data_IF_749866905760
#
_entry.id   IF_749866905760
#
_cell.length_a   1.000
_cell.length_b   1.000
_cell.length_c   1.000
_cell.angle_alpha   90.00
_cell.angle_beta   90.00
_cell.angle_gamma   90.00
#
_symmetry.space_group_name_H-M   'P 1'
#
loop_
_entity.id
_entity.type
_entity.pdbx_description
1 polymer ?
#
# COMPACT_ATOMS: atom_id res chain seq x y z
N UNK A 1 14.02 -2.62 11.01
CA UNK A 1 12.45 -2.66 10.85
C UNK A 1 11.81 -1.36 11.53
N UNK A 2 11.45 -0.78 10.50
CA UNK A 2 10.55 0.54 10.64
C UNK A 2 8.91 0.07 11.14
N UNK A 3 8.64 0.50 11.76
CA UNK A 3 6.86 0.66 12.71
C UNK A 3 6.09 1.60 11.70
N UNK A 4 5.02 1.14 11.41
CA UNK A 4 4.16 2.39 10.66
C UNK A 4 2.77 1.71 11.29
N UNK A 5 2.08 2.83 11.85
CA UNK A 5 1.01 2.88 13.02
C UNK A 5 -0.34 3.51 12.02
N UNK A 6 -1.46 2.67 11.37
CA UNK A 6 -2.02 2.92 10.55
C UNK A 6 -3.71 2.27 11.11
N UNK A 7 -4.65 3.14 11.30
CA UNK A 7 -5.94 2.71 11.38
C UNK A 7 -6.71 2.37 10.60
N UNK A 8 -6.96 0.47 10.69
CA UNK A 8 -7.86 -0.06 9.90
C UNK A 8 -9.22 -0.04 10.32
N UNK A 9 -10.10 -0.32 8.97
CA UNK A 9 -11.73 -0.64 9.12
C UNK A 9 -11.86 -1.79 9.86
N UNK A 10 -12.71 -1.71 11.19
CA UNK A 10 -13.17 -2.83 11.84
C UNK A 10 -13.09 -4.43 11.11
N UNK A 11 -13.97 -3.99 10.07
CA UNK A 11 -13.95 -5.08 9.18
C UNK A 11 -13.33 -5.95 8.71
N UNK A 12 -12.28 -5.46 8.30
CA UNK A 12 -10.86 -6.24 7.52
C UNK A 12 -9.93 -6.37 9.30
N UNK A 13 -9.80 -5.68 10.34
CA UNK A 13 -9.29 -6.65 11.36
C UNK A 13 -10.30 -7.51 11.83
N UNK A 14 -11.36 -7.85 11.79
CA UNK A 14 -12.22 -9.17 12.00
C UNK A 14 -11.51 -10.14 10.79
N UNK A 15 -11.43 -9.60 9.54
CA UNK A 15 -11.11 -10.79 8.60
C UNK A 15 -9.51 -10.89 8.80
N UNK A 16 -8.51 -10.07 9.25
CA UNK A 16 -7.14 -10.67 9.73
C UNK A 16 -7.20 -11.80 10.65
N UNK A 17 -7.75 -11.57 12.28
CA UNK A 17 -7.96 -12.53 12.70
C UNK A 17 -8.52 -13.55 12.82
N UNK A 18 -9.35 -13.39 11.70
CA UNK A 18 -10.09 -14.83 11.03
C UNK A 18 -9.56 -15.50 10.20
N UNK A 19 -8.28 -15.26 9.91
CA UNK A 19 -6.91 -15.57 9.10
C UNK A 19 -6.43 -15.97 9.97
N UNK A 20 -6.01 -15.55 10.71
CA UNK A 20 -4.80 -16.26 11.94
C UNK A 20 -5.46 -17.30 12.70
N UNK A 21 -6.53 -17.31 13.10
CA UNK A 21 -7.48 -18.35 14.02
C UNK A 21 -7.90 -19.10 13.45
N UNK A 22 -7.75 -19.18 11.54
CA UNK A 22 -7.75 -20.71 10.92
C UNK A 22 -6.26 -21.57 10.40
N UNK A 23 -5.35 -20.54 11.18
CA UNK A 23 -4.48 -21.20 10.89
C UNK A 23 -3.38 -20.97 9.58
N UNK A 24 -3.89 -20.11 8.58
CA UNK A 24 -3.45 -20.07 7.72
C UNK A 24 -2.32 -18.83 7.68
N UNK A 25 -2.32 -17.81 8.63
CA UNK A 25 -0.73 -17.65 9.15
C UNK A 25 -0.31 -17.42 10.44
N UNK A 26 0.62 -17.42 10.91
CA UNK A 26 1.03 -17.12 12.08
C UNK A 26 0.53 -16.44 13.17
N UNK A 27 0.90 -14.73 12.48
CA UNK A 27 0.42 -13.86 13.28
C UNK A 27 -0.26 -13.15 12.83
N UNK A 28 -0.73 -11.82 12.76
CA UNK A 28 -1.42 -10.74 12.15
C UNK A 28 -0.86 -9.63 11.45
N UNK A 29 0.63 -9.32 11.91
CA UNK A 29 1.77 -9.12 11.52
C UNK A 29 2.81 -10.24 10.19
N UNK A 30 2.94 -11.22 10.27
CA UNK A 30 2.86 -12.04 8.67
C UNK A 30 2.04 -11.58 7.93
N UNK A 31 0.48 -12.15 8.10
CA UNK A 31 -0.66 -11.90 7.23
C UNK A 31 -0.17 -10.40 6.61
N UNK A 32 0.07 -9.03 7.61
CA UNK A 32 -0.36 -7.58 6.68
C UNK A 32 1.41 -7.73 6.26
N UNK A 33 2.36 -7.82 6.22
CA UNK A 33 3.17 -7.95 5.47
C UNK A 33 3.62 -8.57 4.59
N UNK A 34 2.60 -10.17 4.51
CA UNK A 34 2.45 -10.67 2.97
C UNK A 34 1.21 -9.91 2.26
N UNK A 35 0.43 -9.71 3.02
CA UNK A 35 -0.96 -8.39 2.09
C UNK A 35 -0.19 -6.98 1.38
N UNK A 36 0.53 -6.93 2.12
CA UNK A 36 1.36 -5.62 1.62
C UNK A 36 2.19 -5.66 0.74
N UNK A 37 3.18 -6.90 0.59
CA UNK A 37 4.08 -6.79 -0.37
C UNK A 37 3.68 -7.21 -1.60
N UNK A 38 2.22 -8.59 -1.44
CA UNK A 38 1.38 -9.00 -2.88
C UNK A 38 0.82 -7.43 -3.55
N UNK A 39 -0.36 -6.51 -2.42
CA UNK A 39 -0.77 -5.66 -3.24
C UNK A 39 0.45 -4.41 -4.07
N UNK A 40 1.48 -4.36 -3.27
CA UNK A 40 2.73 -3.64 -4.06
C UNK A 40 3.38 -4.33 -5.02
N UNK A 41 3.29 -5.69 -4.88
CA UNK A 41 3.57 -6.78 -6.38
C UNK A 41 2.84 -6.53 -7.43
N UNK A 42 1.97 -6.56 -7.12
CA UNK A 42 0.48 -6.72 -8.22
C UNK A 42 0.43 -5.17 -8.74
N UNK A 43 0.38 -3.75 -8.06
CA UNK A 43 0.18 -2.87 -8.58
C UNK A 43 1.51 -2.13 -9.13
N UNK A 44 2.39 -2.56 -9.21
CA UNK A 44 4.07 -1.98 -9.25
C UNK A 44 3.71 -0.88 -10.58
N UNK A 45 2.94 -1.93 -11.76
CA UNK A 45 3.04 -1.05 -13.17
C UNK A 45 2.37 -0.16 -13.06
N UNK A 46 0.84 -0.23 -12.58
CA UNK A 46 0.06 0.68 -12.36
C UNK A 46 0.56 2.22 -11.70
N UNK A 47 0.92 1.98 -10.68
CA UNK A 47 1.70 2.44 -9.60
C UNK A 47 2.95 3.57 -10.31
N UNK A 48 3.57 2.71 -11.17
CA UNK A 48 4.58 3.70 -11.72
C UNK A 48 4.19 4.27 -12.74
N UNK A 49 3.18 4.00 -13.78
CA UNK A 49 2.59 4.81 -14.76
C UNK A 49 1.75 6.09 -13.81
N UNK A 50 0.90 5.82 -12.83
CA UNK A 50 0.59 7.14 -12.19
C UNK A 50 1.71 7.69 -11.47
N UNK A 51 2.72 7.30 -10.82
CA UNK A 51 3.77 8.44 -10.39
C UNK A 51 4.54 8.63 -11.54
N UNK A 52 5.07 8.38 -13.09
CA UNK A 52 5.42 9.56 -14.06
C UNK A 52 4.48 10.22 -14.53
N UNK A 53 3.23 10.25 -14.32
CA UNK A 53 2.46 11.08 -14.76
C UNK A 53 2.53 11.88 -13.79
N UNK A 54 2.27 11.98 -12.75
CA UNK A 54 2.12 12.70 -11.27
C UNK A 54 3.06 14.00 -11.25
N UNK A 55 4.67 12.99 -11.90
CA UNK A 55 5.89 13.77 -12.29
C UNK A 55 5.92 14.60 -12.90
N UNK A 56 5.58 14.16 -14.38
CA UNK A 56 5.31 15.06 -15.92
C UNK A 56 4.26 16.74 -15.30
N UNK A 57 3.53 16.03 -14.87
CA UNK A 57 2.39 17.02 -14.68
C UNK A 57 2.91 18.10 -14.02
N UNK A 58 3.62 17.49 -12.55
CA UNK A 58 4.33 18.55 -11.44
C UNK A 58 5.12 19.40 -12.38
N UNK A 59 6.37 18.52 -13.03
CA UNK A 59 7.16 19.28 -13.72
C UNK A 59 6.33 20.38 -15.06
N UNK A 60 5.47 19.99 -15.46
CA UNK A 60 5.00 20.59 -16.29
C UNK A 60 3.71 22.49 -15.29
N UNK A 61 3.66 22.15 -14.22
CA UNK A 61 3.04 23.04 -13.34
C UNK A 61 4.31 23.78 -12.74
N UNK A 62 5.77 23.71 -12.67
CA UNK A 62 6.63 24.02 -11.73
C UNK A 62 7.18 24.97 -13.41
N UNK A 63 7.06 24.78 -14.18
CA UNK A 63 7.78 24.99 -15.40
C UNK A 63 6.59 26.57 -15.86
N UNK A 64 5.23 26.88 -15.29
CA UNK A 64 4.20 27.51 -15.78
C UNK A 64 4.23 28.58 -15.03
N UNK A 65 5.01 27.95 -13.39
CA UNK A 65 4.80 28.84 -12.20
C UNK A 65 5.90 29.89 -12.53
N UNK A 66 6.95 29.68 -13.26
CA UNK A 66 8.25 30.62 -13.28
C UNK A 66 8.47 31.28 -14.32
N UNK A 67 7.05 31.88 -14.86
CA UNK A 67 7.12 32.69 -15.48
C UNK A 67 5.86 33.60 -14.95
#
# INVERSE_FOLDING_TARGET
MKTIKVALPEKLCIEVDNYVKNGWFTDEGELLRTALQEFIRHNRIKLTDQFMKEDIEWALKAKTSTK
#
